data_IF_943681918459
#
_entry.id   IF_943681918459
#
_cell.length_a   1.000
_cell.length_b   1.000
_cell.length_c   1.000
_cell.angle_alpha   90.00
_cell.angle_beta   90.00
_cell.angle_gamma   90.00
#
_symmetry.space_group_name_H-M   'P 1'
#
loop_
_entity.id
_entity.type
_entity.pdbx_description
1 polymer ?
#
# COMPACT_ATOMS: atom_id res chain seq x y z
N UNK A 1 6.60 0.92 -15.88
CA UNK A 1 6.88 2.48 -15.54
C UNK A 1 5.54 3.04 -15.23
N UNK A 2 4.71 3.37 -16.51
CA UNK A 2 3.35 3.90 -16.32
C UNK A 2 2.14 3.96 -15.54
N UNK A 3 2.37 1.80 -15.28
CA UNK A 3 1.03 1.56 -14.33
C UNK A 3 1.65 1.56 -13.05
N UNK A 4 3.13 1.66 -12.50
CA UNK A 4 3.57 1.74 -11.44
C UNK A 4 3.31 3.08 -10.90
N UNK A 5 3.31 4.12 -11.52
CA UNK A 5 3.03 5.94 -11.31
C UNK A 5 1.79 6.12 -11.14
N UNK A 6 0.98 5.11 -11.99
CA UNK A 6 -0.46 5.13 -11.10
C UNK A 6 -0.79 4.68 -10.26
N UNK A 7 -0.29 3.47 -10.00
CA UNK A 7 -0.59 2.66 -8.64
C UNK A 7 -0.01 3.59 -7.59
N UNK A 8 0.99 3.85 -7.53
CA UNK A 8 1.89 5.25 -6.53
C UNK A 8 1.08 6.47 -6.09
N UNK A 9 0.52 7.39 -6.85
CA UNK A 9 -0.62 8.15 -7.34
C UNK A 9 -1.70 7.87 -6.84
N UNK A 10 -2.61 6.67 -6.71
CA UNK A 10 -3.83 5.70 -6.31
C UNK A 10 -3.43 5.90 -4.53
N UNK A 11 -2.15 5.29 -4.06
CA UNK A 11 -2.22 5.02 -2.68
C UNK A 11 -1.80 5.80 -2.09
N UNK A 12 -1.18 7.53 -2.57
CA UNK A 12 -1.13 8.67 -1.93
C UNK A 12 -2.30 9.39 -1.47
N UNK A 13 -3.23 9.47 -2.66
CA UNK A 13 -4.22 9.81 -2.66
C UNK A 13 -5.46 9.08 -1.48
N UNK A 14 -4.96 8.02 -1.94
CA UNK A 14 -6.02 7.27 -0.51
C UNK A 14 -5.47 7.22 0.64
N UNK A 15 -4.23 6.94 1.05
CA UNK A 15 -3.73 8.03 2.45
C UNK A 15 -3.99 9.07 2.33
N UNK A 16 -3.88 10.09 1.47
CA UNK A 16 -4.63 11.53 2.09
C UNK A 16 -6.20 11.19 2.69
N UNK A 17 -6.80 10.59 1.95
CA UNK A 17 -8.85 10.56 2.28
C UNK A 17 -8.10 9.82 3.67
N UNK A 18 -7.28 9.20 4.55
CA UNK A 18 -7.60 7.74 5.55
C UNK A 18 -6.94 8.73 6.61
N UNK A 19 -5.98 9.36 6.25
CA UNK A 19 -5.43 10.87 6.99
C UNK A 19 -6.35 11.83 7.19
N UNK A 20 -6.81 12.32 6.10
CA UNK A 20 -8.05 13.19 6.57
C UNK A 20 -9.18 13.41 7.17
N UNK A 21 -9.56 11.65 7.50
CA UNK A 21 -10.95 11.14 7.76
C UNK A 21 -10.49 10.57 9.56
N UNK A 22 -9.17 9.52 9.76
CA UNK A 22 -9.10 9.80 10.80
C UNK A 22 -8.58 11.15 11.67
N UNK A 23 -7.59 12.05 11.29
CA UNK A 23 -7.91 13.35 12.11
C UNK A 23 -9.52 14.16 12.58
N UNK A 24 -10.76 14.17 11.45
CA UNK A 24 -11.99 14.35 11.55
C UNK A 24 -12.26 13.39 13.03
N UNK A 25 -12.22 12.44 12.76
CA UNK A 25 -12.91 11.38 13.06
C UNK A 25 -11.71 11.72 14.93
N UNK A 26 -10.88 11.74 15.03
CA UNK A 26 -10.28 12.37 16.13
C UNK A 26 -10.29 13.43 16.62
N UNK A 27 -10.84 14.22 16.57
CA UNK A 27 -11.07 16.11 16.16
C UNK A 27 -9.49 16.59 16.25
N UNK A 28 -8.70 16.33 16.10
CA UNK A 28 -7.25 16.65 15.92
C UNK A 28 -7.14 17.72 14.95
N UNK A 29 -6.45 19.23 15.42
CA UNK A 29 -6.43 20.17 14.47
C UNK A 29 -5.17 20.45 14.83
N UNK A 30 -4.07 20.17 15.06
CA UNK A 30 -2.87 20.30 15.49
C UNK A 30 -1.96 20.39 13.98
N UNK A 31 -1.13 21.04 13.50
CA UNK A 31 0.32 20.79 12.65
C UNK A 31 0.60 19.34 12.65
N UNK A 32 1.04 19.43 14.10
CA UNK A 32 1.54 17.99 14.76
C UNK A 32 1.34 16.80 15.02
N UNK A 33 -0.35 16.83 14.92
CA UNK A 33 -1.11 15.72 15.53
C UNK A 33 -1.29 15.43 13.79
N UNK A 34 -1.52 15.78 12.96
CA UNK A 34 -1.72 16.15 11.54
C UNK A 34 -0.56 14.95 10.74
N UNK A 35 0.63 15.77 11.29
CA UNK A 35 2.15 15.30 10.47
C UNK A 35 1.65 13.41 11.83
N UNK A 36 1.65 13.51 12.46
CA UNK A 36 2.00 12.07 13.35
C UNK A 36 0.95 11.06 13.18
N UNK A 37 -0.01 11.54 12.95
CA UNK A 37 -1.55 10.65 12.00
C UNK A 37 -0.59 10.38 10.39
N UNK A 38 -0.22 11.24 9.72
CA UNK A 38 0.07 11.13 8.85
C UNK A 38 1.14 10.01 8.47
N UNK A 39 2.21 10.48 9.51
CA UNK A 39 3.37 9.48 9.53
C UNK A 39 2.68 7.90 9.84
N UNK A 40 1.74 7.55 10.94
CA UNK A 40 1.26 6.40 11.59
C UNK A 40 0.63 5.69 9.96
N UNK A 41 0.11 6.60 9.78
CA UNK A 41 -0.82 5.75 7.93
C UNK A 41 0.41 5.58 7.27
N UNK A 42 1.22 6.07 6.56
CA UNK A 42 2.61 5.68 6.33
C UNK A 42 3.17 4.52 6.52
N UNK A 43 3.28 4.53 7.84
CA UNK A 43 3.98 3.59 8.50
C UNK A 43 3.22 1.89 8.27
N UNK A 44 1.71 2.26 8.21
CA UNK A 44 0.86 0.79 8.49
C UNK A 44 0.92 0.32 7.13
N UNK A 45 0.81 1.79 6.51
CA UNK A 45 0.97 0.96 4.57
C UNK A 45 1.94 0.10 4.62
N UNK A 46 3.67 0.84 4.63
CA UNK A 46 4.65 0.33 4.53
C UNK A 46 4.75 -1.47 5.36
N UNK A 47 4.21 -1.09 6.94
CA UNK A 47 3.75 -2.42 7.45
C UNK A 47 3.46 -3.63 6.77
N UNK A 48 2.17 -3.47 6.34
CA UNK A 48 1.06 -4.15 5.72
C UNK A 48 1.46 -4.44 4.39
N UNK A 49 2.58 -3.73 3.55
CA UNK A 49 3.34 -4.58 2.11
C UNK A 49 4.23 -4.88 2.65
N UNK A 50 4.83 -4.84 4.13
CA UNK A 50 6.00 -5.59 4.05
C UNK A 50 5.65 -7.17 4.03
N UNK A 51 4.36 -7.18 5.28
CA UNK A 51 3.66 -8.60 5.34
C UNK A 51 3.26 -9.34 4.17
N UNK A 52 2.70 -8.37 3.70
CA UNK A 52 2.39 -9.35 1.83
C UNK A 52 3.36 -9.24 1.20
N UNK A 53 4.71 -8.78 1.05
CA UNK A 53 5.92 -8.74 0.49
C UNK A 53 6.18 -10.39 1.15
N UNK A 54 6.38 -10.62 2.33
CA UNK A 54 7.15 -11.37 2.97
C UNK A 54 5.91 -12.69 3.27
N UNK A 55 4.72 -12.86 2.98
CA UNK A 55 3.98 -13.80 2.95
C UNK A 55 3.73 -14.40 1.52
N UNK A 56 4.25 -13.70 0.90
CA UNK A 56 4.48 -13.99 -0.76
C UNK A 56 5.33 -14.60 -1.12
N UNK A 57 6.61 -14.40 -0.13
CA UNK A 57 7.60 -15.52 -0.55
C UNK A 57 8.04 -16.44 0.09
N UNK A 58 6.85 -17.10 1.02
CA UNK A 58 6.25 -17.94 2.35
C UNK A 58 5.44 -18.98 1.32
N UNK A 59 4.89 -18.61 0.34
CA UNK A 59 3.63 -19.26 -0.31
C UNK A 59 4.30 -20.86 -1.15
N UNK A 60 5.72 -21.06 -0.97
CA UNK A 60 5.17 -22.53 -1.41
C UNK A 60 4.33 -23.74 -0.69
N UNK A 61 3.94 -23.38 0.04
CA UNK A 61 3.12 -24.02 0.76
C UNK A 61 0.92 -24.31 0.52
N UNK A 62 1.36 -22.97 -0.16
CA UNK A 62 0.14 -22.37 -0.56
C UNK A 62 -0.48 -23.06 -2.02
N UNK A 63 0.29 -23.67 -2.68
CA UNK A 63 0.69 -24.24 -3.82
C UNK A 63 -0.68 -25.75 -3.88
N UNK A 64 -0.71 -26.66 -2.63
CA UNK A 64 -1.73 -27.49 -2.20
C UNK A 64 -2.76 -27.24 -2.14
N UNK A 65 -3.14 -26.34 -1.51
CA UNK A 65 -4.86 -26.11 -1.41
C UNK A 65 -5.29 -25.22 -2.47
N UNK A 66 -4.45 -24.51 -3.79
CA UNK A 66 -4.66 -24.05 -5.02
C UNK A 66 -5.01 -24.84 -6.05
N UNK A 67 -4.02 -26.04 -6.18
CA UNK A 67 -4.16 -27.00 -6.70
C UNK A 67 -5.44 -28.13 -6.34
N UNK A 68 -5.97 -28.05 -5.66
CA UNK A 68 -7.09 -29.20 -5.34
C UNK A 68 -8.47 -28.38 -6.13
N UNK A 69 -8.38 -26.77 -5.68
CA UNK A 69 -9.75 -25.82 -6.32
C UNK A 69 -9.26 -25.91 -7.63
N UNK A 70 -7.70 -25.69 -8.34
CA UNK A 70 -7.43 -25.43 -9.74
C UNK A 70 -8.19 -26.74 -10.54
N UNK A 71 -8.78 -27.90 -9.96
CA UNK A 71 -9.59 -29.06 -11.19
C UNK A 71 -10.85 -28.31 -11.30
N UNK A 72 -11.35 -27.73 -10.89
CA UNK A 72 -12.27 -27.22 -11.27
C UNK A 72 -13.04 -26.03 -12.18
N UNK A 73 -11.71 -25.11 -12.37
CA UNK A 73 -11.60 -23.85 -12.94
C UNK A 73 -10.08 -23.58 -13.65
N UNK A 74 -10.00 -24.21 -14.54
CA UNK A 74 -8.57 -24.02 -14.95
C UNK A 74 -8.30 -22.39 -15.36
N UNK A 75 -9.15 -21.64 -15.95
CA UNK A 75 -9.34 -20.25 -16.68
C UNK A 75 -8.74 -19.35 -15.73
N UNK A 76 -9.20 -19.53 -14.17
CA UNK A 76 -9.13 -18.35 -13.41
C UNK A 76 -7.64 -18.38 -12.47
N UNK A 77 -7.07 -19.64 -12.32
CA UNK A 77 -6.07 -19.66 -12.23
C UNK A 77 -5.05 -19.28 -13.36
N UNK A 78 -5.10 -19.44 -14.53
CA UNK A 78 -4.16 -18.80 -15.63
C UNK A 78 -4.68 -17.43 -15.39
N UNK A 79 -5.70 -16.33 -15.33
CA UNK A 79 -5.69 -15.15 -15.41
C UNK A 79 -4.93 -14.49 -13.78
N UNK A 80 -4.87 -15.40 -12.69
CA UNK A 80 -3.97 -15.25 -11.46
C UNK A 80 -2.79 -15.35 -11.69
N UNK A 81 -1.92 -16.28 -12.45
CA UNK A 81 -0.65 -16.35 -13.03
C UNK A 81 -0.50 -15.70 -13.83
N UNK A 82 -1.51 -14.99 -14.57
CA UNK A 82 -0.79 -14.04 -15.77
C UNK A 82 -0.85 -12.38 -15.02
N UNK A 83 -1.89 -12.64 -14.03
CA UNK A 83 -1.64 -10.88 -13.27
C UNK A 83 -0.15 -11.23 -12.11
N UNK A 84 0.24 -12.30 -11.87
CA UNK A 84 1.29 -12.41 -11.47
C UNK A 84 2.54 -11.95 -12.22
N UNK A 85 2.23 -12.70 -13.19
CA UNK A 85 3.11 -12.00 -13.94
C UNK A 85 3.67 -10.87 -15.38
N UNK A 86 2.77 -10.36 -15.07
CA UNK A 86 2.43 -8.87 -15.57
C UNK A 86 2.89 -7.72 -14.69
N UNK A 87 2.29 -7.89 -13.46
CA UNK A 87 2.63 -7.12 -12.03
C UNK A 87 4.23 -7.56 -12.01
N UNK A 88 5.37 -6.95 -12.89
CA UNK A 88 6.52 -7.30 -12.32
C UNK A 88 6.93 -6.51 -11.00
N UNK A 89 6.23 -6.34 -10.27
CA UNK A 89 6.44 -5.89 -8.43
C UNK A 89 5.18 -6.25 -7.93
N UNK A 90 5.88 -6.97 -7.15
CA UNK A 90 4.95 -7.40 -5.87
C UNK A 90 4.04 -6.53 -4.95
N UNK A 91 2.89 -5.96 -5.11
CA UNK A 91 1.64 -5.63 -4.39
C UNK A 91 1.94 -4.96 -2.94
N UNK A 92 3.12 -5.80 -2.41
CA UNK A 92 3.31 -5.36 -1.33
C UNK A 92 4.72 -4.69 -1.56
N UNK A 93 5.29 -4.54 -2.29
CA UNK A 93 6.39 -3.48 -2.53
C UNK A 93 6.03 -2.41 -3.07
N UNK A 94 5.17 -2.48 -3.66
CA UNK A 94 4.32 -1.23 -4.10
C UNK A 94 3.41 -0.45 -3.07
N UNK A 95 2.70 -1.12 -1.76
CA UNK A 95 2.45 -0.72 -0.81
C UNK A 95 3.26 0.02 0.38
N UNK A 96 4.84 -0.55 0.57
CA UNK A 96 6.01 -0.04 1.24
C UNK A 96 6.80 0.87 0.28
N UNK A 97 7.04 1.14 -0.95
CA UNK A 97 6.96 2.55 -1.49
C UNK A 97 6.45 3.43 -1.60
N UNK A 98 4.78 3.13 -1.42
CA UNK A 98 3.58 4.32 -1.32
C UNK A 98 3.96 4.62 0.52
N UNK A 99 4.27 3.81 0.82
CA UNK A 99 4.15 4.22 2.67
C UNK A 99 5.16 5.12 2.62
N UNK A 100 6.37 4.57 2.36
CA UNK A 100 7.94 5.45 2.35
C UNK A 100 7.06 7.17 1.35
N UNK A 101 6.58 6.92 0.27
CA UNK A 101 6.64 8.21 -0.74
C UNK A 101 5.59 8.90 0.28
N UNK A 102 4.74 8.42 0.98
CA UNK A 102 3.76 9.04 1.83
C UNK A 102 4.38 9.82 2.79
N UNK A 103 4.86 9.45 3.82
CA UNK A 103 5.53 9.58 4.76
C UNK A 103 6.80 11.35 4.10
N UNK A 104 7.54 11.09 2.98
CA UNK A 104 8.31 11.68 3.04
C UNK A 104 7.30 13.16 2.09
N UNK A 105 6.23 12.90 1.70
CA UNK A 105 5.21 14.02 1.01
C UNK A 105 4.74 14.58 2.40
N UNK A 106 4.53 14.05 3.50
CA UNK A 106 3.43 14.43 4.65
C UNK A 106 4.77 15.86 5.39
N UNK A 107 5.86 14.85 5.23
CA UNK A 107 6.79 16.08 6.24
C UNK A 107 7.20 17.08 5.36
N UNK A 108 7.36 16.59 3.82
CA UNK A 108 7.46 17.94 3.10
C UNK A 108 6.36 18.86 3.25
N UNK A 109 5.30 18.77 3.14
CA UNK A 109 3.76 19.61 3.63
C UNK A 109 3.68 20.23 4.71
N UNK A 110 4.48 19.53 5.77
CA UNK A 110 4.34 19.98 6.97
C UNK A 110 5.36 21.41 6.80
N UNK A 111 6.46 21.19 6.45
CA UNK A 111 7.70 22.14 6.22
C UNK A 111 6.98 23.27 5.37
N UNK A 112 6.58 23.66 4.20
CA UNK A 112 6.06 24.01 3.56
C UNK A 112 4.86 24.94 4.47
N UNK A 113 4.41 24.36 4.99
CA UNK A 113 2.77 24.87 5.53
C UNK A 113 3.64 25.61 7.01
N UNK A 114 4.35 25.53 7.65
CA UNK A 114 5.54 25.56 8.92
C UNK A 114 5.85 27.10 8.30
N UNK A 115 6.34 27.37 7.10
CA UNK A 115 6.62 28.64 7.11
C UNK A 115 5.80 29.59 6.05
N UNK A 116 4.97 29.42 5.97
CA UNK A 116 3.58 30.09 5.72
C UNK A 116 2.99 30.89 6.76
#
# INVERSE_FOLDING_TARGET
MKSIVKGLVVLNVLAFVVTAATVWCLGKSSATDLLDTASYVGLGMGALGALMFMGSSSGTSASTGIAASAADQPSQIMSALWMDRTAGISAGAMLVLGGITWIGLAWLLVMLAGHA
#
